data_IF_781809108212
#
_entry.id   IF_781809108212
#
_cell.length_a   1.000
_cell.length_b   1.000
_cell.length_c   1.000
_cell.angle_alpha   90.00
_cell.angle_beta   90.00
_cell.angle_gamma   90.00
#
_symmetry.space_group_name_H-M   'P 1'
#
loop_
_entity.id
_entity.type
_entity.pdbx_description
1 polymer ?
#
# COMPACT_ATOMS: atom_id res chain seq x y z
N UNK A 1 -0.49 9.09 17.90
CA UNK A 1 -0.74 10.25 16.33
C UNK A 1 -0.95 9.57 15.20
N UNK A 2 -0.12 9.04 14.79
CA UNK A 2 -0.19 8.45 13.23
C UNK A 2 -0.90 7.03 13.45
N UNK A 3 -1.23 5.99 14.65
CA UNK A 3 -2.21 4.80 15.07
C UNK A 3 -3.34 6.01 14.59
N UNK A 4 -3.41 6.71 15.32
CA UNK A 4 -5.47 7.11 14.96
C UNK A 4 -5.53 7.39 13.66
N UNK A 5 -4.88 8.02 12.71
CA UNK A 5 -5.04 8.03 10.95
C UNK A 5 -5.09 7.32 10.80
N UNK A 6 -4.23 5.71 10.92
CA UNK A 6 -3.97 4.37 10.03
C UNK A 6 -5.33 3.79 10.88
N UNK A 7 -5.61 3.95 11.20
CA UNK A 7 -6.93 2.97 11.81
C UNK A 7 -8.74 3.66 11.69
N UNK A 8 -8.43 5.26 11.74
CA UNK A 8 -9.72 5.69 12.09
C UNK A 8 -9.94 6.69 10.20
N UNK A 9 -8.75 7.14 9.61
CA UNK A 9 -8.94 7.45 8.70
C UNK A 9 -10.19 6.62 7.41
N UNK A 10 -9.67 5.72 7.23
CA UNK A 10 -9.80 4.07 6.36
C UNK A 10 -11.26 4.17 6.66
N UNK A 11 -11.72 4.04 8.15
CA UNK A 11 -13.16 3.75 8.84
C UNK A 11 -14.29 4.95 8.33
N UNK A 12 -13.37 6.50 8.26
CA UNK A 12 -14.27 7.18 8.25
C UNK A 12 -14.75 7.68 6.14
N UNK A 13 -13.36 7.10 5.59
CA UNK A 13 -13.54 7.21 4.30
C UNK A 13 -14.76 6.35 3.61
N UNK A 14 -14.82 5.18 4.34
CA UNK A 14 -15.56 4.05 4.19
C UNK A 14 -17.35 4.60 4.39
N UNK A 15 -17.22 4.75 5.55
CA UNK A 15 -18.50 5.53 5.59
C UNK A 15 -18.85 6.42 5.02
N UNK A 16 -18.27 7.72 5.02
CA UNK A 16 -18.41 8.73 4.12
C UNK A 16 -18.89 8.50 3.24
N UNK A 17 -18.36 7.70 2.26
CA UNK A 17 -18.44 7.01 0.43
C UNK A 17 -19.61 6.38 0.50
N UNK A 18 -19.71 5.42 1.37
CA UNK A 18 -21.08 4.71 1.43
C UNK A 18 -22.08 5.33 1.55
N UNK A 19 -22.17 6.41 2.41
CA UNK A 19 -22.93 7.24 2.05
C UNK A 19 -23.41 8.00 1.35
N UNK A 20 -22.52 9.21 1.12
CA UNK A 20 -22.43 10.10 0.17
C UNK A 20 -22.93 9.33 -1.44
N UNK A 21 -22.23 8.21 -1.36
CA UNK A 21 -22.42 7.92 -3.11
C UNK A 21 -23.48 6.57 -2.89
N UNK A 22 -24.23 6.51 -2.03
CA UNK A 22 -25.08 5.19 -1.83
C UNK A 22 -24.44 3.91 -2.31
N UNK A 23 -23.13 3.45 -2.10
CA UNK A 23 -22.76 2.42 -2.71
C UNK A 23 -22.77 1.47 -1.29
N UNK A 24 -22.73 0.38 -1.68
CA UNK A 24 -22.35 -1.13 -0.63
C UNK A 24 -21.38 -1.25 0.19
N UNK A 25 -21.37 -1.06 0.92
CA UNK A 25 -20.29 -0.82 1.85
C UNK A 25 -19.32 -2.46 1.60
N UNK A 26 -19.80 -3.62 1.36
CA UNK A 26 -19.77 -4.75 0.40
C UNK A 26 -18.20 -4.18 -0.45
N UNK A 27 -18.03 -3.08 -1.21
CA UNK A 27 -16.83 -3.23 -2.02
C UNK A 27 -15.58 -2.22 -1.36
N UNK A 28 -15.82 -2.11 -0.51
CA UNK A 28 -14.88 -1.72 0.77
C UNK A 28 -13.88 -3.07 1.11
N UNK A 29 -15.00 -4.01 1.60
CA UNK A 29 -14.20 -5.09 2.44
C UNK A 29 -13.95 -6.09 0.96
N UNK A 30 -14.35 -6.26 -0.18
CA UNK A 30 -13.97 -6.64 -0.53
C UNK A 30 -12.51 -6.18 -1.55
N UNK A 31 -12.21 -4.71 -1.62
CA UNK A 31 -10.73 -4.18 -1.21
C UNK A 31 -10.02 -4.97 -0.74
N UNK A 32 -10.36 -4.60 0.99
CA UNK A 32 -9.94 -5.14 2.33
C UNK A 32 -9.13 -6.75 1.91
N UNK A 33 -10.58 -7.74 1.50
CA UNK A 33 -10.43 -9.28 0.91
C UNK A 33 -9.16 -9.11 0.34
N UNK A 34 -8.86 -8.25 -0.72
CA UNK A 34 -8.07 -8.76 -2.10
C UNK A 34 -6.31 -8.21 -1.84
N UNK A 35 -6.31 -7.03 -0.77
CA UNK A 35 -5.10 -7.19 -0.11
C UNK A 35 -4.65 -8.10 0.62
N UNK A 36 -5.54 -8.86 1.38
CA UNK A 36 -5.45 -9.79 2.34
C UNK A 36 -4.72 -10.98 1.45
N UNK A 37 -5.53 -11.60 0.40
CA UNK A 37 -5.79 -12.15 -0.44
C UNK A 37 -4.03 -12.22 -1.52
N UNK A 38 -4.36 -11.18 -1.77
CA UNK A 38 -2.41 -10.93 -2.47
C UNK A 38 -1.43 -11.04 -1.73
N UNK A 39 -1.40 -10.57 -0.40
CA UNK A 39 -0.27 -11.16 0.98
C UNK A 39 -0.20 -12.67 1.20
N UNK A 40 -0.92 -13.81 0.80
CA UNK A 40 -0.86 -15.07 1.05
C UNK A 40 -0.37 -15.63 0.43
N UNK A 41 0.52 -14.78 -1.10
CA UNK A 41 1.61 -15.45 -1.76
C UNK A 41 2.52 -14.61 -1.80
N UNK A 42 2.32 -13.21 -1.90
CA UNK A 42 3.69 -12.23 -1.77
C UNK A 42 4.45 -12.71 -0.56
N UNK A 43 4.04 -12.84 0.20
CA UNK A 43 4.86 -12.67 1.68
C UNK A 43 5.88 -14.08 1.32
N UNK A 44 5.18 -15.21 0.89
CA UNK A 44 6.02 -16.23 1.14
C UNK A 44 7.31 -16.23 0.21
N UNK A 45 6.68 -15.70 -1.13
CA UNK A 45 7.51 -15.78 -2.43
C UNK A 45 8.89 -14.49 -1.99
N UNK A 46 8.66 -13.66 -1.54
CA UNK A 46 9.34 -12.21 -0.97
C UNK A 46 10.35 -13.01 0.24
N UNK A 47 9.78 -13.78 1.13
CA UNK A 47 10.36 -14.76 2.47
C UNK A 47 11.13 -15.60 1.44
N UNK A 48 10.95 -16.47 0.68
CA UNK A 48 11.72 -17.56 -0.11
C UNK A 48 12.65 -16.57 -0.61
N UNK A 49 12.78 -15.63 -1.52
CA UNK A 49 13.74 -14.92 -2.40
C UNK A 49 15.00 -14.57 -1.02
N UNK A 50 14.41 -13.97 -0.48
CA UNK A 50 15.40 -13.31 1.12
C UNK A 50 16.19 -14.22 1.13
N UNK A 51 15.77 -15.55 1.66
CA UNK A 51 16.28 -16.91 1.66
C UNK A 51 17.42 -17.48 0.59
N UNK A 52 16.96 -17.41 -0.18
CA UNK A 52 18.06 -17.53 -1.30
C UNK A 52 19.06 -16.57 -1.83
N UNK A 53 19.45 -15.39 -1.18
CA UNK A 53 19.92 -14.21 -1.27
C UNK A 53 20.67 -14.38 0.19
N UNK A 54 20.12 -14.57 1.23
CA UNK A 54 20.95 -14.81 2.39
C UNK A 54 21.80 -16.25 2.47
N UNK A 55 21.38 -16.98 1.93
CA UNK A 55 22.29 -18.42 2.18
C UNK A 55 23.15 -18.65 0.41
N UNK A 56 23.01 -17.46 -0.25
CA UNK A 56 23.93 -17.37 -0.90
C UNK A 56 23.65 -17.67 -2.20
N UNK A 57 22.07 -19.10 -2.23
CA UNK A 57 22.01 -19.75 -3.97
C UNK A 57 21.72 -18.50 -4.97
N UNK A 58 21.42 -17.23 -4.66
CA UNK A 58 21.50 -16.50 -5.21
C UNK A 58 22.18 -15.06 -4.72
N UNK A 59 23.29 -14.67 -5.76
CA UNK A 59 23.91 -13.58 -5.41
C UNK A 59 23.98 -12.02 -6.70
N UNK A 60 23.90 -11.15 -6.25
CA UNK A 60 24.09 -9.73 -7.11
C UNK A 60 25.21 -9.44 -6.76
N UNK A 61 25.84 -8.61 -8.04
CA UNK A 61 26.97 -7.99 -7.08
C UNK A 61 26.78 -6.46 -6.37
N UNK A 62 27.50 -6.47 -5.39
CA UNK A 62 26.91 -5.64 -4.24
C UNK A 62 26.68 -4.44 -4.45
N UNK A 63 27.70 -3.63 -5.06
CA UNK A 63 27.05 -2.43 -6.11
C UNK A 63 25.62 -2.71 -6.81
N UNK A 64 24.73 -3.09 -6.76
CA UNK A 64 23.93 -3.47 -7.30
C UNK A 64 22.47 -3.93 -6.81
N UNK A 65 23.23 -4.65 -5.34
CA UNK A 65 22.14 -5.16 -4.13
C UNK A 65 21.44 -4.00 -3.63
N UNK A 66 20.93 -2.95 -3.69
CA UNK A 66 20.60 -2.52 -3.27
C UNK A 66 18.66 -1.75 -3.90
N UNK A 67 19.65 -1.45 -5.62
CA UNK A 67 18.58 -0.89 -6.35
C UNK A 67 18.02 -2.45 -7.12
N UNK A 68 18.69 -3.27 -6.94
CA UNK A 68 18.17 -4.72 -7.20
C UNK A 68 17.10 -5.18 -6.53
N UNK A 69 17.55 -4.97 -5.44
CA UNK A 69 15.93 -5.35 -4.12
C UNK A 69 14.81 -4.60 -4.01
N UNK A 70 15.34 -3.31 -4.03
CA UNK A 70 14.13 -2.24 -4.29
C UNK A 70 13.11 -2.24 -5.52
N UNK A 71 14.14 -2.95 -6.75
CA UNK A 71 12.96 -3.19 -8.08
C UNK A 71 12.30 -4.42 -8.07
N UNK A 72 13.14 -5.49 -7.47
CA UNK A 72 12.52 -6.76 -7.15
C UNK A 72 11.47 -6.84 -6.42
N UNK A 73 11.42 -6.05 -4.79
CA UNK A 73 10.39 -5.90 -3.71
C UNK A 73 9.64 -5.39 -4.20
N UNK A 74 9.27 -3.38 -4.99
CA UNK A 74 8.05 -3.40 -5.78
C UNK A 74 7.47 -3.94 -7.11
N UNK A 75 8.01 -4.87 -7.59
CA UNK A 75 7.76 -5.36 -9.08
C UNK A 75 6.78 -6.31 -8.34
N UNK A 76 7.36 -7.63 -7.29
CA UNK A 76 6.41 -8.40 -6.57
C UNK A 76 5.11 -7.47 -5.91
N UNK A 77 5.23 -6.47 -4.85
CA UNK A 77 3.96 -5.85 -4.71
C UNK A 77 2.94 -5.50 -5.78
N UNK A 78 3.27 -4.90 -6.58
CA UNK A 78 2.64 -4.75 -8.13
C UNK A 78 1.99 -5.51 -8.75
N UNK A 79 2.35 -6.85 -8.89
CA UNK A 79 2.50 -8.47 -9.62
C UNK A 79 1.38 -8.84 -8.89
N UNK A 80 1.37 -8.89 -7.79
CA UNK A 80 0.53 -9.73 -6.40
C UNK A 80 -0.75 -8.80 -5.91
N UNK A 81 -0.61 -7.83 -5.76
CA UNK A 81 -2.08 -6.57 -6.10
C UNK A 81 -2.54 -6.66 -6.72
N UNK A 82 -1.74 -6.30 -7.76
CA UNK A 82 -2.83 -5.48 -9.05
C UNK A 82 -3.13 -6.59 -9.98
N UNK A 83 -2.84 -7.88 -9.60
CA UNK A 83 -3.34 -8.95 -10.35
C UNK A 83 -4.41 -9.92 -9.51
N UNK A 84 -4.32 -9.36 -8.25
CA UNK A 84 -5.50 -9.82 -7.39
C UNK A 84 -6.55 -8.97 -7.58
N UNK A 85 -6.31 -7.59 -7.18
CA UNK A 85 -7.29 -6.92 -7.90
C UNK A 85 -7.84 -6.56 -9.32
N UNK A 86 -7.26 -6.91 -10.45
CA UNK A 86 -7.64 -7.06 -11.81
C UNK A 86 -8.64 -8.85 -11.77
N UNK A 87 -8.29 -9.05 -10.50
CA UNK A 87 -8.75 -10.69 -10.55
C UNK A 87 -10.74 -10.83 -9.94
N UNK A 88 -10.09 -9.90 -8.61
CA UNK A 88 -11.46 -9.07 -8.52
C UNK A 88 -12.51 -8.59 -8.68
N UNK A 89 -12.25 -7.48 -9.46
CA UNK A 89 -12.86 -7.22 -10.98
C UNK A 89 -13.48 -7.73 -11.83
N UNK A 90 -12.25 -8.81 -12.58
CA UNK A 90 -12.71 -9.70 -13.72
C UNK A 90 -13.72 -10.08 -13.58
N UNK A 91 -13.52 -11.20 -12.00
CA UNK A 91 -14.52 -12.56 -11.73
C UNK A 91 -15.50 -12.49 -10.39
N UNK A 92 -15.43 -11.45 -9.28
CA UNK A 92 -16.01 -11.31 -8.54
C UNK A 92 -17.08 -10.03 -8.73
N UNK A 93 -16.49 -8.98 -9.49
CA UNK A 93 -17.41 -7.54 -8.89
C UNK A 93 -17.51 -7.27 -10.48
N UNK A 94 -18.73 -8.69 -11.07
CA UNK A 94 -18.59 -7.95 -12.73
C UNK A 94 -19.36 -7.30 -12.88
N UNK A 95 -20.22 -6.63 -12.05
CA UNK A 95 -21.38 -5.41 -11.51
C UNK A 95 -20.69 -4.10 -12.01
N UNK A 96 -19.45 -4.28 -11.28
CA UNK A 96 -18.69 -2.51 -11.01
C UNK A 96 -18.29 -2.14 -12.14
N UNK A 97 -18.58 -0.97 -11.87
CA UNK A 97 -18.34 -0.23 -13.51
C UNK A 97 -18.08 1.14 -13.41
N UNK A 98 -18.58 1.46 -12.09
CA UNK A 98 -18.17 3.52 -12.35
C UNK A 98 -16.91 3.61 -11.48
N UNK A 99 -17.02 5.06 -11.30
CA UNK A 99 -15.62 5.26 -10.94
C UNK A 99 -16.05 5.55 -9.44
N UNK A 100 -16.68 5.71 -8.97
CA UNK A 100 -17.11 6.06 -7.42
C UNK A 100 -16.89 4.26 -6.89
N UNK A 101 -17.17 3.76 -7.35
CA UNK A 101 -17.17 2.14 -7.04
C UNK A 101 -15.58 1.90 -6.55
N UNK A 102 -15.05 2.09 -7.98
CA UNK A 102 -13.80 1.59 -8.25
C UNK A 102 -12.76 2.50 -7.14
N UNK A 103 -13.21 3.52 -6.58
CA UNK A 103 -12.68 3.89 -5.98
C UNK A 103 -12.82 3.34 -4.12
N UNK A 104 -14.34 3.46 -3.99
CA UNK A 104 -14.86 2.63 -2.39
C UNK A 104 -14.02 0.99 -2.50
N UNK A 105 -13.75 0.48 -3.02
CA UNK A 105 -12.62 -0.43 -3.62
C UNK A 105 -10.95 -0.13 -3.16
N UNK A 106 -10.42 1.12 -3.65
CA UNK A 106 -9.45 1.40 -2.95
C UNK A 106 -9.23 1.92 -2.04
N UNK A 107 -9.99 2.44 -1.42
CA UNK A 107 -10.12 2.95 0.28
C UNK A 107 -10.50 1.73 0.76
N UNK A 108 -11.15 0.43 0.19
CA UNK A 108 -11.06 -0.74 1.01
C UNK A 108 -9.18 -1.71 1.11
N UNK A 109 -8.97 -1.38 0.26
CA UNK A 109 -7.34 -2.02 0.13
C UNK A 109 -6.47 -1.46 0.51
N UNK A 110 -6.06 -0.19 0.07
CA UNK A 110 -5.49 1.01 0.98
C UNK A 110 -5.55 1.03 2.58
N UNK A 111 -6.80 0.97 2.65
CA UNK A 111 -7.21 0.91 4.13
C UNK A 111 -6.48 0.18 5.21
N UNK A 112 -7.04 -1.31 4.89
CA UNK A 112 -6.41 -2.65 5.48
C UNK A 112 -5.50 -2.67 5.79
N UNK A 113 -4.32 -2.30 4.77
CA UNK A 113 -3.03 -2.27 4.96
C UNK A 113 -2.88 -1.41 5.65
N UNK A 114 -3.21 0.06 5.63
CA UNK A 114 -2.85 0.93 6.73
C UNK A 114 -3.11 0.57 8.02
N UNK A 115 -4.46 -0.11 8.04
CA UNK A 115 -4.93 -0.13 9.52
C UNK A 115 -4.00 -1.97 10.10
N UNK A 116 -3.58 -2.74 9.34
CA UNK A 116 -2.60 -4.09 9.86
C UNK A 116 -1.41 -3.08 10.04
N UNK A 117 -0.54 -2.29 9.56
CA UNK A 117 0.69 -1.40 9.65
C UNK A 117 0.46 -0.70 10.91
N UNK A 118 -1.06 -0.22 11.07
CA UNK A 118 -1.45 0.01 12.41
C UNK A 118 -1.43 -0.66 13.62
N UNK A 119 -1.79 -1.60 13.62
CA UNK A 119 -1.71 -2.84 14.65
C UNK A 119 -0.06 -3.31 14.82
N UNK A 120 0.44 -3.68 13.63
CA UNK A 120 2.07 -3.84 13.64
C UNK A 120 2.67 -2.84 14.57
N UNK A 121 2.45 -2.15 14.61
CA UNK A 121 3.15 -0.25 14.93
C UNK A 121 2.60 -0.21 16.83
N UNK A 122 1.57 -0.59 16.88
CA UNK A 122 1.01 -0.77 18.51
C UNK A 122 1.65 -1.81 19.17
N UNK A 123 1.90 -3.55 18.29
CA UNK A 123 2.58 -4.72 18.79
C UNK A 123 4.12 -3.68 19.33
N UNK A 124 4.37 -2.88 18.09
CA UNK A 124 6.10 -2.14 18.12
C UNK A 124 6.20 -1.76 19.48
N UNK A 125 5.28 -0.71 19.90
CA UNK A 125 5.29 0.15 20.87
C UNK A 125 4.99 -0.86 22.32
N UNK A 126 4.42 -1.51 22.50
CA UNK A 126 4.07 -2.41 23.26
C UNK A 126 5.24 -3.37 23.50
N UNK A 127 6.32 -3.82 22.96
CA UNK A 127 6.82 -4.54 22.96
C UNK A 127 8.24 -3.78 23.44
N UNK A 128 8.05 -2.45 23.31
CA UNK A 128 9.62 -1.35 23.55
C UNK A 128 9.32 -0.72 24.62
N UNK A 129 7.84 -0.31 25.26
CA UNK A 129 7.50 -0.32 26.78
C UNK A 129 7.89 -1.70 27.43
N UNK A 130 7.72 -2.95 27.10
CA UNK A 130 8.08 -4.19 27.71
C UNK A 130 9.68 -4.38 28.16
N UNK A 131 10.51 -4.17 26.66
CA UNK A 131 11.92 -4.82 26.81
C UNK A 131 12.40 -3.18 27.59
N UNK A 132 11.65 -2.01 28.29
CA UNK A 132 12.22 -0.63 28.30
C UNK A 132 12.34 -1.01 29.87
N UNK A 133 11.04 -1.53 30.74
CA UNK A 133 10.75 -1.51 32.00
C UNK A 133 11.33 -3.00 32.37
N UNK A 134 11.24 -4.27 31.95
CA UNK A 134 11.44 -5.40 32.17
C UNK A 134 12.91 -5.74 31.58
N UNK A 135 13.57 -7.14 33.22
CA UNK A 135 14.63 -7.63 32.91
C UNK A 135 14.77 -8.23 31.35
N UNK A 136 15.46 -7.74 30.57
CA UNK A 136 16.15 -8.28 29.38
C UNK A 136 16.12 -9.75 29.38
N UNK A 137 16.81 -10.52 30.44
CA UNK A 137 17.32 -11.42 30.44
C UNK A 137 16.22 -12.56 31.31
N UNK A 138 15.30 -12.10 31.82
CA UNK A 138 13.85 -12.52 31.98
C UNK A 138 13.30 -12.66 31.00
N UNK A 139 13.37 -11.66 29.97
CA UNK A 139 12.46 -11.61 28.56
C UNK A 139 12.98 -13.12 27.41
N UNK A 140 14.09 -13.62 27.82
CA UNK A 140 14.91 -14.53 27.63
C UNK A 140 16.09 -14.08 26.58
N UNK A 141 16.42 -12.46 26.44
CA UNK A 141 17.42 -11.85 25.76
C UNK A 141 18.67 -12.53 25.94
N UNK A 142 19.27 -13.49 24.84
CA UNK A 142 20.42 -13.79 24.99
C UNK A 142 21.58 -13.01 25.59
N UNK A 143 22.24 -13.11 26.54
CA UNK A 143 23.48 -12.37 26.96
C UNK A 143 24.00 -11.13 26.47
N UNK A 144 24.70 -11.91 25.07
CA UNK A 144 25.48 -11.27 24.20
C UNK A 144 24.84 -10.30 23.68
N UNK A 145 22.96 -10.39 23.45
CA UNK A 145 22.59 -9.45 23.01
C UNK A 145 21.93 -8.18 23.70
N UNK A 146 22.05 -8.24 24.93
CA UNK A 146 21.41 -7.62 25.86
C UNK A 146 22.06 -6.13 25.82
N UNK A 147 22.58 -5.82 25.85
CA UNK A 147 23.66 -5.01 25.36
C UNK A 147 23.18 -4.04 23.90
N UNK A 148 23.07 -4.41 22.92
CA UNK A 148 22.72 -4.39 21.75
C UNK A 148 21.23 -3.93 21.50
N UNK A 149 20.25 -4.81 22.72
CA UNK A 149 18.71 -4.90 22.60
C UNK A 149 18.51 -3.72 23.46
N UNK A 150 19.26 -2.77 24.59
CA UNK A 150 18.97 -1.48 24.86
C UNK A 150 19.40 -0.42 24.80
N UNK A 151 20.62 -0.84 24.04
CA UNK A 151 20.98 0.69 22.42
C UNK A 151 19.48 0.57 21.39
N UNK A 152 18.93 -0.19 21.23
CA UNK A 152 18.07 0.02 20.16
C UNK A 152 16.60 0.03 21.10
N UNK A 153 16.32 0.04 22.39
CA UNK A 153 15.18 0.39 22.77
C UNK A 153 15.87 2.21 23.35
N UNK A 154 16.71 2.59 23.85
CA UNK A 154 17.20 3.51 23.98
C UNK A 154 16.83 4.51 22.94
N UNK A 155 17.29 4.03 21.63
CA UNK A 155 17.09 5.01 20.15
C UNK A 155 15.99 5.31 19.92
N UNK A 156 14.97 4.00 19.79
CA UNK A 156 13.81 4.27 20.07
C UNK A 156 12.48 5.20 20.98
N UNK A 157 13.54 5.39 22.18
CA UNK A 157 12.72 6.59 22.54
C UNK A 157 13.59 7.58 23.18
N UNK A 158 14.44 7.55 22.15
CA UNK A 158 15.29 8.99 21.97
C UNK A 158 15.01 9.28 20.68
N UNK A 159 13.93 9.00 19.86
CA UNK A 159 13.73 9.39 18.62
C UNK A 159 13.24 10.22 18.53
N UNK A 160 13.19 11.64 17.85
CA UNK A 160 11.90 12.59 17.83
C UNK A 160 11.03 12.76 17.92
N UNK A 161 9.99 13.09 18.25
CA UNK A 161 8.55 12.93 18.33
C UNK A 161 8.01 12.67 16.91
N UNK A 162 8.63 13.76 15.68
CA UNK A 162 7.53 13.81 14.39
C UNK A 162 7.88 12.67 13.98
N UNK A 163 8.91 11.25 13.92
CA UNK A 163 9.21 10.44 13.37
C UNK A 163 8.08 9.49 13.90
N UNK A 164 7.51 9.21 14.39
CA UNK A 164 6.24 9.08 14.88
C UNK A 164 4.82 9.18 14.10
N UNK A 165 4.49 10.87 13.49
CA UNK A 165 3.67 11.39 12.50
C UNK A 165 3.83 10.68 11.19
N UNK A 166 5.43 10.87 11.31
CA UNK A 166 5.62 10.32 9.41
C UNK A 166 5.21 8.94 9.15
N UNK A 167 5.08 8.16 9.61
CA UNK A 167 4.73 6.61 9.50
C UNK A 167 3.18 6.69 9.17
N UNK A 168 2.43 8.09 9.61
CA UNK A 168 0.62 8.29 9.20
C UNK A 168 0.70 9.04 7.98
N UNK A 169 1.52 9.37 7.91
CA UNK A 169 1.47 10.27 6.53
C UNK A 169 1.81 9.49 5.49
N UNK A 170 2.86 8.86 5.56
CA UNK A 170 3.29 7.71 4.78
C UNK A 170 1.85 6.96 4.32
N UNK A 171 1.12 6.46 4.80
CA UNK A 171 -0.44 5.52 4.78
C UNK A 171 -1.58 6.47 4.09
N UNK A 172 -1.26 8.20 4.65
CA UNK A 172 -2.34 8.79 3.77
C UNK A 172 -2.12 8.61 2.19
N UNK A 173 -0.49 8.55 2.24
CA UNK A 173 -0.31 8.29 0.44
C UNK A 173 -0.01 7.09 -0.16
N UNK A 174 -0.08 6.29 1.12
CA UNK A 174 -0.33 4.62 0.05
C UNK A 174 -1.91 4.69 0.00
N UNK A 175 -2.55 5.12 1.02
CA UNK A 175 -4.49 4.94 0.29
C UNK A 175 -4.52 5.79 -0.76
N UNK A 176 -3.60 6.90 -1.07
CA UNK A 176 -4.18 8.25 -2.06
C UNK A 176 -3.76 7.54 -3.52
N UNK A 177 -2.53 6.51 -3.34
CA UNK A 177 -2.08 5.16 -4.53
C UNK A 177 -3.12 4.61 -4.84
N UNK A 178 -3.55 3.64 -3.73
CA UNK A 178 -4.50 2.58 -3.76
C UNK A 178 -5.54 2.93 -4.56
N UNK A 179 -6.10 3.94 -4.33
CA UNK A 179 -7.54 4.47 -4.70
C UNK A 179 -7.40 4.70 -6.22
N UNK A 180 -5.95 5.55 -6.86
CA UNK A 180 -6.11 5.21 -7.94
C UNK A 180 -5.60 4.24 -8.77
N UNK A 181 -4.79 3.70 -8.42
CA UNK A 181 -4.80 2.13 -9.04
C UNK A 181 -5.72 1.19 -9.08
N UNK A 182 -6.46 1.24 -8.40
CA UNK A 182 -8.10 0.39 -7.97
C UNK A 182 -9.01 1.23 -9.51
N UNK A 183 -8.85 2.29 -9.31
CA UNK A 183 -10.10 3.14 -10.78
C UNK A 183 -9.01 2.66 -12.11
N UNK A 184 -7.62 2.31 -11.90
CA UNK A 184 -6.99 2.01 -13.40
C UNK A 184 -7.35 0.79 -13.75
N UNK A 185 -7.05 -0.03 -12.65
CA UNK A 185 -7.30 -1.76 -12.87
C UNK A 185 -8.93 -1.65 -13.19
N UNK A 186 -9.83 -0.70 -12.35
CA UNK A 186 -10.72 -1.50 -12.45
C UNK A 186 -11.66 -1.16 -14.54
N UNK A 187 -10.91 0.30 -14.86
CA UNK A 187 -10.88 0.92 -16.00
C UNK A 187 -10.53 -0.24 -17.15
N UNK A 188 -9.63 -0.67 -16.94
CA UNK A 188 -9.14 -1.92 -17.36
C UNK A 188 -9.54 -3.15 -18.35
N UNK A 189 -10.76 -3.42 -17.28
CA UNK A 189 -11.12 -4.47 -16.77
C UNK A 189 -12.74 -4.09 -17.85
N UNK A 190 -13.34 -2.96 -17.52
CA UNK A 190 -14.83 -2.87 -17.64
C UNK A 190 -14.75 -2.05 -19.10
N UNK A 191 -13.91 -1.41 -19.64
CA UNK A 191 -13.54 -1.01 -21.09
C UNK A 191 -12.26 -1.79 -22.02
N UNK A 192 -12.27 -2.86 -21.50
CA UNK A 192 -11.53 -3.89 -22.27
C UNK A 192 -10.14 -2.94 -22.50
N UNK A 193 -9.39 -2.04 -21.94
CA UNK A 193 -8.17 -1.49 -21.72
C UNK A 193 -6.77 -2.02 -21.06
N UNK A 194 -5.95 -3.02 -21.96
CA UNK A 194 -5.42 -3.97 -20.66
C UNK A 194 -4.38 -2.87 -20.32
N UNK A 195 -3.64 -1.69 -21.17
CA UNK A 195 -2.98 -0.83 -20.98
C UNK A 195 -3.07 -0.03 -19.30
N UNK A 196 -3.93 -0.12 -19.08
CA UNK A 196 -4.78 0.37 -17.59
C UNK A 196 -4.04 -0.59 -16.53
N UNK A 197 -4.27 -2.04 -16.61
CA UNK A 197 -3.74 -2.88 -16.02
C UNK A 197 -2.20 -2.55 -15.95
N UNK A 198 -1.58 -2.81 -16.95
CA UNK A 198 -0.20 -2.52 -16.72
C UNK A 198 0.72 -1.26 -16.12
N UNK A 199 -0.06 -0.01 -16.07
CA UNK A 199 -0.06 1.11 -15.94
C UNK A 199 0.33 1.52 -14.45
N UNK A 200 -1.05 0.68 -13.66
CA UNK A 200 -0.75 0.50 -12.57
C UNK A 200 -0.08 -0.39 -11.60
N UNK A 201 0.27 -1.57 -12.56
CA UNK A 201 1.30 -2.63 -11.61
C UNK A 201 2.27 -1.30 -11.70
N UNK A 202 2.99 -1.25 -12.97
CA UNK A 202 4.77 -0.31 -12.79
C UNK A 202 4.54 1.19 -12.53
N UNK A 203 3.09 1.57 -12.40
CA UNK A 203 2.90 2.68 -11.11
C UNK A 203 3.29 2.49 -9.85
N UNK A 204 2.32 0.88 -9.12
CA UNK A 204 2.58 0.87 -7.94
C UNK A 204 4.15 0.74 -7.94
N UNK A 205 4.69 -0.52 -8.76
CA UNK A 205 6.33 -0.88 -8.29
C UNK A 205 6.98 0.19 -8.39
N UNK A 206 7.01 0.92 -8.94
CA UNK A 206 7.79 2.06 -9.10
C UNK A 206 7.65 2.97 -7.88
N UNK A 207 6.56 3.33 -7.37
CA UNK A 207 6.11 3.93 -6.23
C UNK A 207 7.07 3.27 -4.48
N UNK A 208 6.62 1.84 -5.21
CA UNK A 208 7.54 0.92 -3.50
C UNK A 208 8.50 1.06 -3.91
N UNK A 209 9.71 0.70 -5.46
CA UNK A 209 11.09 0.71 -5.28
C UNK A 209 11.72 1.76 -5.03
N UNK A 210 11.12 2.50 -5.60
CA UNK A 210 11.77 4.13 -5.12
C UNK A 210 11.59 4.63 -3.63
N UNK A 211 10.30 4.23 -2.83
CA UNK A 211 10.23 4.10 -1.01
C UNK A 211 11.48 2.95 -0.53
N UNK A 212 11.41 2.04 -1.26
CA UNK A 212 12.93 0.94 -0.57
C UNK A 212 14.34 1.68 -0.89
N UNK A 213 14.25 1.73 -1.75
CA UNK A 213 15.53 2.66 -2.49
C UNK A 213 16.30 3.89 -2.11
N UNK A 214 15.46 5.10 -1.86
CA UNK A 214 15.44 6.06 -1.40
C UNK A 214 15.81 6.37 0.08
N UNK A 215 15.00 5.66 0.96
CA UNK A 215 14.82 5.79 2.33
C UNK A 215 16.63 5.66 2.47
N UNK A 216 17.53 5.06 2.93
CA UNK A 216 18.54 5.65 3.26
C UNK A 216 19.50 6.26 2.76
N UNK A 217 19.04 6.60 1.67
CA UNK A 217 20.17 7.39 1.02
C UNK A 217 19.72 9.19 1.39
N UNK A 218 18.20 9.26 1.61
CA UNK A 218 17.65 10.88 1.82
C UNK A 218 16.88 10.88 2.91
N UNK A 219 17.22 9.87 3.49
CA UNK A 219 16.29 9.87 5.16
C UNK A 219 14.77 9.94 4.98
N UNK A 220 13.93 9.85 6.37
CA UNK A 220 12.38 9.62 6.08
C UNK A 220 11.81 11.05 5.73
N UNK A 221 12.21 11.95 6.24
CA UNK A 221 11.43 13.08 6.24
C UNK A 221 11.70 13.34 4.54
N UNK A 222 12.72 13.45 4.38
CA UNK A 222 12.95 13.76 2.46
C UNK A 222 12.08 13.27 1.58
N UNK A 223 12.12 11.89 2.06
CA UNK A 223 11.20 10.78 1.81
C UNK A 223 9.73 10.74 1.28
N UNK A 224 9.23 11.05 2.31
CA UNK A 224 8.04 11.85 2.56
C UNK A 224 7.32 13.06 1.70
N UNK A 225 8.04 13.97 1.47
CA UNK A 225 7.84 14.73 0.29
C UNK A 225 8.08 14.44 -0.70
N UNK A 226 8.69 13.34 -1.45
CA UNK A 226 8.94 12.88 -2.27
C UNK A 226 7.44 12.03 -2.59
N UNK A 227 7.35 11.32 -2.18
CA UNK A 227 5.92 10.09 -1.92
C UNK A 227 4.69 11.31 -1.70
N UNK A 228 4.33 12.59 -1.05
CA UNK A 228 3.48 13.34 -0.93
C UNK A 228 3.71 14.13 -2.60
N UNK A 229 4.83 14.20 -3.35
CA UNK A 229 4.54 14.48 -4.76
C UNK A 229 3.71 13.31 -5.43
N UNK A 230 4.30 12.21 -5.38
CA UNK A 230 3.72 10.55 -5.98
C UNK A 230 2.31 10.52 -5.72
N UNK A 231 2.09 10.77 -4.19
CA UNK A 231 0.29 11.10 -4.28
C UNK A 231 -0.09 11.87 -4.73
N UNK A 232 0.32 12.90 -5.12
CA UNK A 232 -0.31 14.20 -5.98
C UNK A 232 -0.79 13.80 -7.39
N UNK A 233 0.10 13.27 -7.62
CA UNK A 233 0.22 12.32 -9.13
C UNK A 233 -0.87 11.32 -9.03
N UNK A 234 -0.75 10.82 -8.07
CA UNK A 234 -1.76 9.15 -8.08
C UNK A 234 -3.43 10.06 -7.79
N UNK A 235 -3.60 11.70 -7.00
CA UNK A 235 -4.77 11.63 -7.21
C UNK A 235 -5.29 12.78 -8.14
N UNK A 236 -4.35 13.17 -9.31
CA UNK A 236 -4.60 13.54 -9.93
C UNK A 236 -4.93 13.34 -11.34
N UNK A 237 -4.34 11.86 -11.89
CA UNK A 237 -4.87 10.58 -12.11
C UNK A 237 -6.23 10.01 -12.11
N UNK A 238 -6.38 9.76 -10.42
CA UNK A 238 -8.07 8.95 -10.21
C UNK A 238 -8.30 10.13 -10.60
N UNK A 239 -8.43 11.80 -10.51
CA UNK A 239 -9.72 12.50 -10.82
C UNK A 239 -10.27 13.04 -12.25
N UNK A 240 -8.76 12.84 -12.97
CA UNK A 240 -8.87 12.91 -14.15
C UNK A 240 -9.82 11.77 -14.88
N UNK A 241 -9.56 10.69 -14.37
CA UNK A 241 -10.15 9.43 -15.48
C UNK A 241 -11.73 9.85 -14.69
N UNK A 242 -12.08 10.58 -13.72
CA UNK A 242 -13.15 10.43 -13.31
C UNK A 242 -14.46 10.81 -14.23
N UNK A 243 -13.70 11.80 -15.49
CA UNK A 243 -14.96 11.87 -16.47
C UNK A 243 -14.51 11.36 -17.55
N UNK A 244 -13.54 10.04 -17.95
CA UNK A 244 -13.99 9.30 -18.75
C UNK A 244 -14.83 7.93 -18.54
N UNK A 245 -15.15 7.68 -17.22
CA UNK A 245 -15.97 6.72 -16.45
C UNK A 245 -17.62 7.36 -17.14
N UNK A 246 -17.81 8.85 -17.23
CA UNK A 246 -18.91 9.70 -17.38
C UNK A 246 -19.31 9.40 -18.98
N UNK A 247 -18.31 9.76 -19.59
CA UNK A 247 -18.33 10.57 -20.92
C UNK A 247 -18.57 8.61 -21.93
N UNK A 248 -18.48 7.75 -21.41
CA UNK A 248 -18.88 6.77 -21.94
C UNK A 248 -19.71 5.36 -21.56
N UNK A 249 -20.68 6.58 -20.32
CA UNK A 249 -22.20 5.77 -20.07
C UNK A 249 -23.09 6.56 -21.08
N UNK A 250 -22.99 7.43 -21.43
CA UNK A 250 -23.45 8.20 -22.23
C UNK A 250 -23.86 7.31 -23.90
N UNK A 251 -25.60 7.24 -23.91
CA UNK A 251 -25.88 6.33 -25.31
C UNK A 251 -25.21 7.32 -26.25
N UNK A 252 -24.94 6.49 -27.70
CA UNK A 252 -24.23 7.10 -28.69
C UNK A 252 -25.62 7.58 -29.43
N UNK A 253 -25.62 8.32 -29.28
CA UNK A 253 -27.20 9.25 -30.20
C UNK A 253 -26.46 8.94 -31.41
N UNK A 254 -27.26 7.72 -31.94
CA UNK A 254 -27.15 7.57 -33.81
C UNK A 254 -27.89 8.66 -34.09
N UNK A 255 -27.12 9.72 -34.68
CA UNK A 255 -27.98 11.10 -35.29
C UNK A 255 -28.03 9.99 -36.78
N UNK A 256 -29.02 9.39 -37.16
CA UNK A 256 -29.53 9.36 -38.34
C UNK A 256 -29.94 10.07 -39.13
N UNK A 257 -28.75 10.84 -39.40
CA UNK A 257 -29.09 12.05 -40.71
C UNK A 257 -29.83 11.20 -42.03
N UNK A 258 -30.87 11.21 -41.94
CA UNK A 258 -31.95 11.35 -43.41
C UNK A 258 -31.49 12.00 -44.32
#
# INVERSE_FOLDING_TARGET
MSILIMLLLPIFLIVYLTRKFSLSWKLALAGALTFIASQVLHIPVVAGLTALFKNGTLSVPDAWSAIFSAVVLGLLAGIFEETARWILFKFSLKNVKTWTEGVLVGVGHGGVEAMLIGLLSIATIVNMVVMRNADLAALGVPAGQIELTRQQVDAYWGAPFYMGFLSGLERLFAISLHLALSVMVLYSVVYKKPMWFWLALLWHAFVDALSVYLLPIVGAVTLEGILAVLAGISLTILFTMRSWFVERESPQVITETQ
#
